data_IF_342614171566
#
_entry.id   IF_342614171566
#
_cell.length_a   1.000
_cell.length_b   1.000
_cell.length_c   1.000
_cell.angle_alpha   90.00
_cell.angle_beta   90.00
_cell.angle_gamma   90.00
#
_symmetry.space_group_name_H-M   'P 1'
#
loop_
_entity.id
_entity.type
_entity.pdbx_description
1 polymer ?
#
# COMPACT_ATOMS: atom_id res chain seq x y z
N UNK A 1 2.40 -4.36 13.97
CA UNK A 1 1.08 -4.61 13.84
C UNK A 1 0.48 -5.08 14.57
N UNK A 2 0.63 -5.50 15.31
CA UNK A 2 0.19 -6.38 16.56
C UNK A 2 -0.27 -5.41 17.65
N UNK A 3 0.54 -5.03 18.04
CA UNK A 3 0.30 -3.75 18.81
C UNK A 3 -1.17 -3.45 18.72
N UNK A 4 -1.77 -3.04 20.30
CA UNK A 4 -3.44 -2.91 20.74
C UNK A 4 -3.80 -1.16 20.98
N UNK A 5 -3.37 -0.44 20.17
CA UNK A 5 -3.26 0.74 20.66
C UNK A 5 -4.28 1.13 19.43
N UNK A 6 -4.31 0.57 18.74
CA UNK A 6 -5.87 0.77 18.01
C UNK A 6 -6.76 -0.97 18.54
N UNK A 7 -8.21 -1.10 18.61
CA UNK A 7 -8.94 -2.52 19.25
C UNK A 7 -9.63 -3.18 18.12
N UNK A 8 -9.35 -4.70 17.62
CA UNK A 8 -8.39 -5.11 19.05
C UNK A 8 -6.79 -4.89 18.79
N UNK A 9 -6.31 -5.22 17.52
CA UNK A 9 -4.92 -4.64 16.94
C UNK A 9 -4.92 -3.75 15.84
N UNK A 10 -3.73 -3.05 16.03
CA UNK A 10 -3.85 -2.51 14.43
C UNK A 10 -4.20 -3.03 13.22
N UNK A 11 -3.29 -4.44 13.14
CA UNK A 11 -4.15 -5.32 12.30
C UNK A 11 -4.75 -5.67 11.73
N UNK A 12 -5.97 -5.97 12.73
CA UNK A 12 -7.83 -6.27 12.61
C UNK A 12 -8.18 -5.39 11.90
N UNK A 13 -8.34 -3.56 13.01
CA UNK A 13 -8.71 -2.57 12.46
C UNK A 13 -8.62 -2.45 11.00
N UNK A 14 -7.14 -2.27 10.56
CA UNK A 14 -6.79 -2.02 9.38
C UNK A 14 -7.41 -2.96 8.63
N UNK A 15 -7.37 -4.25 8.64
CA UNK A 15 -8.41 -4.87 7.09
C UNK A 15 -9.09 -4.43 7.56
N UNK A 16 -10.18 -3.98 8.63
CA UNK A 16 -11.74 -3.56 8.48
C UNK A 16 -12.09 -2.57 8.11
N UNK A 17 -11.42 -1.77 7.97
CA UNK A 17 -11.36 -0.40 7.10
C UNK A 17 -10.76 -0.51 5.29
N UNK A 18 -9.74 -1.43 5.29
CA UNK A 18 -9.34 -2.28 3.90
C UNK A 18 -10.75 -2.66 3.26
N UNK A 19 -11.76 -3.31 3.93
CA UNK A 19 -12.76 -3.49 3.14
C UNK A 19 -13.32 -2.66 3.14
N UNK A 20 -13.82 -1.75 4.19
CA UNK A 20 -14.79 -0.18 3.90
C UNK A 20 -14.33 0.93 2.50
N UNK A 21 -13.22 0.82 3.13
CA UNK A 21 -12.29 1.81 1.72
C UNK A 21 -12.39 0.68 0.62
N UNK A 22 -12.41 -0.43 0.24
CA UNK A 22 -12.70 -0.60 -0.92
C UNK A 22 -14.15 -0.79 -1.49
N UNK A 23 -15.03 -0.67 -0.51
CA UNK A 23 -16.64 -0.51 -0.99
C UNK A 23 -16.85 0.63 -1.33
N UNK A 24 -16.18 1.53 -0.14
CA UNK A 24 -16.99 2.93 -0.85
C UNK A 24 -15.73 3.73 -2.19
N UNK A 25 -14.81 2.87 -2.33
CA UNK A 25 -13.53 3.34 -3.46
C UNK A 25 -14.22 2.97 -4.50
N UNK A 26 -15.33 1.67 -4.94
CA UNK A 26 -15.77 1.33 -6.05
C UNK A 26 -16.85 2.34 -6.48
N UNK A 27 -17.72 2.51 -5.24
CA UNK A 27 -19.35 2.92 -5.37
C UNK A 27 -19.04 4.63 -5.76
N UNK A 28 -17.90 5.37 -5.58
CA UNK A 28 -17.36 6.94 -5.75
C UNK A 28 -16.80 6.48 -7.45
N UNK A 29 -16.13 5.63 -7.79
CA UNK A 29 -15.07 5.34 -8.66
C UNK A 29 -15.62 3.92 -9.37
N UNK A 30 -16.67 3.55 -10.46
CA UNK A 30 -17.00 2.35 -10.88
C UNK A 30 -16.40 2.04 -11.62
N UNK A 31 -15.31 2.43 -12.28
CA UNK A 31 -14.29 2.09 -13.24
C UNK A 31 -13.11 1.89 -12.93
N UNK A 32 -12.75 2.21 -12.18
CA UNK A 32 -11.60 2.13 -11.02
C UNK A 32 -11.08 0.52 -10.99
N UNK A 33 -9.60 0.25 -11.06
CA UNK A 33 -8.59 -0.77 -10.79
C UNK A 33 -8.37 -0.79 -9.79
N UNK A 34 -8.13 -1.87 -8.56
CA UNK A 34 -7.89 -1.94 -7.26
C UNK A 34 -6.53 -2.96 -7.16
N UNK A 35 -5.65 -3.34 -6.46
CA UNK A 35 -5.02 -4.93 -6.10
C UNK A 35 -4.72 -4.47 -4.71
N UNK A 36 -4.44 -5.87 -4.09
CA UNK A 36 -4.28 -5.39 -2.93
C UNK A 36 -2.84 -6.27 -2.40
N UNK A 37 -1.89 -5.79 -1.76
CA UNK A 37 -0.37 -6.19 -1.58
C UNK A 37 -0.40 -6.04 -0.18
N UNK A 38 0.15 -7.47 0.33
CA UNK A 38 0.56 -7.59 1.68
C UNK A 38 2.06 -7.22 2.37
N UNK A 39 2.61 -6.69 3.33
CA UNK A 39 4.29 -6.52 3.18
C UNK A 39 4.16 -7.34 4.46
N UNK A 40 5.09 -8.62 4.29
CA UNK A 40 5.22 -9.50 5.59
C UNK A 40 6.22 -10.40 5.20
N UNK A 41 7.41 -10.65 6.31
CA UNK A 41 8.33 -11.67 6.51
C UNK A 41 9.28 -10.84 5.78
N UNK A 42 9.68 -9.39 5.36
CA UNK A 42 10.04 -9.12 4.36
C UNK A 42 10.48 -9.13 2.89
N UNK A 43 8.93 -9.60 2.49
CA UNK A 43 8.71 -9.79 1.05
C UNK A 43 7.36 -8.68 0.73
N UNK A 44 6.66 -8.95 -0.32
CA UNK A 44 5.69 -8.28 -0.81
C UNK A 44 4.77 -9.78 -1.36
N UNK A 45 3.62 -9.93 -0.60
CA UNK A 45 2.82 -10.49 -1.16
C UNK A 45 2.00 -9.93 -1.53
N UNK A 46 0.86 -10.73 -2.79
CA UNK A 46 0.00 -10.48 -3.18
C UNK A 46 -1.27 -11.08 -2.83
N UNK A 47 -2.06 -10.05 -2.45
CA UNK A 47 -3.34 -10.66 -1.61
C UNK A 47 -4.06 -10.60 -2.53
N UNK A 48 -4.78 -10.00 -3.77
CA UNK A 48 -5.38 -9.68 -5.10
C UNK A 48 -4.78 -9.00 -6.24
N UNK A 49 -5.15 -9.91 -7.07
CA UNK A 49 -4.98 -8.96 -8.03
C UNK A 49 -5.53 -7.98 -8.73
N UNK A 50 -4.95 -7.00 -9.94
CA UNK A 50 -5.54 -5.63 -9.80
C UNK A 50 -6.60 -5.77 -11.04
N UNK A 51 -7.75 -5.57 -10.55
CA UNK A 51 -9.50 -5.73 -10.63
C UNK A 51 -10.20 -4.74 -10.41
N UNK A 52 -11.12 -4.59 -11.17
CA UNK A 52 -12.47 -3.77 -10.82
C UNK A 52 -13.59 -4.50 -9.85
N UNK A 53 -13.54 -5.68 -9.76
CA UNK A 53 -14.13 -6.53 -8.70
C UNK A 53 -13.97 -6.50 -7.21
N UNK A 54 -15.02 -5.41 -6.07
CA UNK A 54 -14.44 -5.51 -5.28
C UNK A 54 -14.87 -6.69 -3.92
N UNK A 55 -15.81 -7.56 -4.88
CA UNK A 55 -16.07 -8.27 -4.07
C UNK A 55 -14.69 -9.91 -3.67
N UNK A 56 -13.83 -9.59 -4.91
CA UNK A 56 -12.78 -10.54 -4.75
C UNK A 56 -11.85 -9.64 -3.71
N UNK A 57 -11.74 -8.12 -3.87
CA UNK A 57 -10.62 -7.55 -2.70
C UNK A 57 -10.89 -7.72 -1.33
N UNK A 58 -12.56 -7.79 -0.94
CA UNK A 58 -12.82 -7.98 0.41
C UNK A 58 -12.65 -9.53 0.63
N UNK A 59 -13.19 -10.61 -0.19
CA UNK A 59 -13.10 -11.65 0.57
C UNK A 59 -11.64 -12.15 0.48
N UNK A 60 -10.67 -11.61 -0.29
CA UNK A 60 -9.43 -11.62 0.03
C UNK A 60 -8.66 -11.27 1.36
N UNK A 61 -9.17 -9.79 1.49
CA UNK A 61 -8.75 -9.05 3.04
C UNK A 61 -9.02 -9.87 3.81
N UNK A 62 -10.15 -10.23 3.72
CA UNK A 62 -11.08 -10.94 5.01
C UNK A 62 -10.19 -12.24 5.17
N UNK A 63 -9.79 -12.78 4.27
CA UNK A 63 -9.13 -14.29 4.38
C UNK A 63 -7.61 -13.95 5.15
N UNK A 64 -7.10 -12.89 5.51
CA UNK A 64 -6.07 -12.36 6.10
C UNK A 64 -6.21 -12.45 7.74
N UNK A 65 -7.28 -12.31 8.01
CA UNK A 65 -7.87 -12.21 9.52
C UNK A 65 -7.63 -13.35 10.28
N UNK A 66 -7.40 -14.98 9.17
CA UNK A 66 -6.80 -15.94 10.00
C UNK A 66 -5.48 -16.17 10.32
N UNK A 67 -4.42 -14.78 9.92
CA UNK A 67 -2.89 -15.29 9.37
C UNK A 67 -2.61 -14.30 10.52
N UNK A 68 -0.90 -13.99 10.83
CA UNK A 68 -0.39 -13.45 11.83
C UNK A 68 0.07 -12.48 10.98
N UNK A 69 0.41 -11.36 11.30
CA UNK A 69 1.33 -10.09 10.67
C UNK A 69 2.62 -10.85 11.52
N UNK A 70 3.32 -11.69 10.45
CA UNK A 70 4.85 -11.52 11.27
C UNK A 70 5.85 -10.75 10.27
N UNK A 71 6.91 -10.86 11.05
CA UNK A 71 8.19 -10.20 10.12
C UNK A 71 8.63 -8.59 10.15
N UNK A 72 9.09 -8.40 9.40
CA UNK A 72 9.41 -6.75 9.08
C UNK A 72 8.48 -6.05 7.67
N UNK A 73 7.92 -5.27 7.50
CA UNK A 73 7.68 -4.72 5.82
C UNK A 73 8.67 -4.76 4.95
N UNK A 74 8.75 -4.41 3.80
CA UNK A 74 9.64 -3.99 2.62
C UNK A 74 8.72 -3.34 1.62
N UNK A 75 9.30 -1.60 1.84
CA UNK A 75 8.61 -1.18 0.80
C UNK A 75 9.52 -0.84 -0.54
N UNK A 76 10.62 -1.46 -0.81
CA UNK A 76 11.18 -1.68 -1.84
C UNK A 76 10.45 -2.71 -2.46
N UNK A 77 10.16 -4.20 -2.06
CA UNK A 77 9.57 -4.97 -2.63
C UNK A 77 7.87 -4.65 -2.94
N UNK A 78 7.73 -4.05 -2.06
CA UNK A 78 6.13 -3.64 -2.00
C UNK A 78 5.98 -2.64 -3.35
N UNK A 79 6.51 -1.48 -3.14
CA UNK A 79 6.76 -0.91 -4.77
C UNK A 79 7.26 -1.02 -6.11
N UNK A 80 8.41 -2.38 -6.04
CA UNK A 80 8.29 -2.77 -7.35
C UNK A 80 7.58 -3.49 -7.65
N UNK A 81 6.66 -4.60 -6.62
CA UNK A 81 5.65 -5.27 -7.05
C UNK A 81 4.45 -4.70 -7.50
N UNK A 82 3.88 -3.35 -6.85
CA UNK A 82 2.94 -2.02 -7.40
C UNK A 82 3.59 -1.74 -8.61
N UNK A 83 4.48 -1.13 -8.91
CA UNK A 83 5.33 -1.04 -10.22
C UNK A 83 4.36 -2.15 -11.70
N UNK A 84 4.96 -3.62 -11.28
CA UNK A 84 4.63 -4.33 -11.95
C UNK A 84 3.24 -4.65 -12.20
N UNK A 85 2.29 -4.13 -11.23
CA UNK A 85 1.18 -4.43 -11.62
C UNK A 85 -0.04 -3.43 -12.29
N UNK A 86 0.74 -1.99 -11.77
CA UNK A 86 0.36 -0.37 -12.57
C UNK A 86 1.39 -0.67 -14.10
N UNK A 87 1.92 -1.10 -14.60
CA UNK A 87 2.11 -1.08 -15.86
C UNK A 87 1.49 -1.05 -17.11
N UNK A 88 0.85 -1.78 -16.93
CA UNK A 88 -0.36 -2.02 -18.11
C UNK A 88 -1.12 -0.73 -18.14
N UNK A 89 -1.38 0.11 -17.00
CA UNK A 89 -2.07 1.27 -16.74
C UNK A 89 -2.18 2.44 -18.22
N UNK A 90 -3.19 2.27 -18.66
CA UNK A 90 -2.83 3.32 -19.70
C UNK A 90 -2.40 4.77 -19.48
N UNK A 91 -1.68 5.85 -20.56
CA UNK A 91 -1.19 6.51 -20.13
C UNK A 91 -2.52 7.90 -19.69
N UNK A 92 -3.12 7.83 -19.81
CA UNK A 92 -4.53 8.77 -19.12
C UNK A 92 -5.38 8.32 -18.24
N UNK A 93 -4.69 6.93 -17.95
CA UNK A 93 -4.80 7.06 -16.18
C UNK A 93 -3.73 7.19 -15.41
N UNK A 94 -4.57 7.47 -14.16
CA UNK A 94 -3.16 7.94 -12.80
C UNK A 94 -3.06 6.65 -12.19
N UNK A 95 -2.29 6.64 -11.98
CA UNK A 95 -1.18 5.35 -11.51
C UNK A 95 -0.79 5.66 -9.95
N UNK A 96 -1.49 4.73 -8.69
CA UNK A 96 -1.92 5.73 -7.54
C UNK A 96 -1.31 4.11 -6.81
N UNK A 97 -0.71 4.32 -5.83
CA UNK A 97 -0.25 3.30 -4.18
C UNK A 97 -0.21 4.04 -2.70
N UNK A 98 -1.67 3.49 -2.15
CA UNK A 98 -2.02 3.79 -0.62
C UNK A 98 -1.18 2.66 -0.13
N UNK A 99 -0.70 3.36 0.78
CA UNK A 99 0.41 2.22 1.77
C UNK A 99 -0.36 2.56 3.06
N UNK A 100 -0.59 1.87 4.15
CA UNK A 100 -0.88 1.66 4.97
C UNK A 100 0.12 1.58 6.26
N UNK A 101 1.20 2.12 6.38
CA UNK A 101 2.59 1.99 7.84
C UNK A 101 2.19 2.03 9.35
N UNK A 102 2.41 0.59 9.77
CA UNK A 102 2.22 0.62 11.36
C UNK A 102 3.67 0.36 11.67
N UNK A 103 4.74 0.34 10.69
CA UNK A 103 6.19 0.22 11.57
C UNK A 103 6.82 1.34 11.09
N UNK A 104 7.82 1.44 11.63
CA UNK A 104 9.14 2.38 12.40
C UNK A 104 10.26 2.40 11.12
N UNK A 105 10.11 1.25 10.46
CA UNK A 105 11.37 0.51 10.15
C UNK A 105 11.03 -0.31 9.00
N UNK A 106 11.72 -0.48 7.58
CA UNK A 106 11.70 -1.47 6.77
C UNK A 106 12.55 -1.71 6.30
N UNK A 107 12.66 -3.60 6.10
CA UNK A 107 13.70 -4.29 5.98
C UNK A 107 13.85 -3.99 4.28
N UNK A 108 14.43 -3.59 3.39
CA UNK A 108 14.68 -3.62 1.89
C UNK A 108 16.21 -3.74 1.35
N UNK A 109 16.09 -4.48 0.41
CA UNK A 109 17.63 -5.09 0.26
C UNK A 109 18.22 -4.11 -0.38
N UNK A 110 17.89 -3.36 -1.56
CA UNK A 110 18.82 -2.08 -2.04
C UNK A 110 18.51 -0.82 -1.29
N UNK A 111 18.85 -0.17 -2.33
CA UNK A 111 18.40 1.47 -2.06
C UNK A 111 17.43 2.05 -2.51
N UNK A 112 16.20 1.94 -1.48
CA UNK A 112 15.12 2.82 -1.47
C UNK A 112 15.51 4.27 -2.44
N UNK A 113 15.80 4.99 -2.19
CA UNK A 113 16.35 6.04 -2.77
C UNK A 113 15.89 5.77 -4.65
N UNK A 114 16.41 4.51 -5.53
CA UNK A 114 16.83 4.13 -6.32
C UNK A 114 15.16 3.93 -6.95
N UNK A 115 14.77 3.11 -6.04
CA UNK A 115 13.19 3.24 -5.99
C UNK A 115 12.60 4.17 -6.13
N UNK A 116 12.49 5.12 -5.46
CA UNK A 116 11.81 6.69 -5.18
C UNK A 116 11.96 6.70 -6.75
N UNK A 117 13.37 6.90 -7.03
CA UNK A 117 13.65 7.66 -8.46
C UNK A 117 12.79 7.25 -9.47
N UNK A 118 12.36 5.52 -9.70
CA UNK A 118 12.02 4.82 -10.83
C UNK A 118 10.56 5.02 -10.48
N UNK A 119 9.78 5.39 -9.33
CA UNK A 119 8.77 5.15 -9.38
C UNK A 119 8.29 7.11 -9.65
N UNK A 120 8.41 7.69 -9.66
CA UNK A 120 8.87 9.42 -10.34
C UNK A 120 9.12 9.35 -11.83
N UNK A 121 9.83 8.22 -12.41
CA UNK A 121 9.75 8.07 -13.62
C UNK A 121 8.73 7.39 -14.38
N UNK A 122 8.24 6.54 -13.31
CA UNK A 122 7.32 6.21 -14.22
C UNK A 122 5.75 6.76 -13.91
N UNK A 123 6.00 7.67 -13.59
CA UNK A 123 4.76 9.16 -13.13
C UNK A 123 3.87 7.94 -11.80
N UNK A 124 4.17 7.80 -10.60
CA UNK A 124 3.60 6.40 -9.65
C UNK A 124 3.49 7.22 -8.69
N UNK A 125 1.75 8.03 -8.11
CA UNK A 125 1.70 8.77 -6.98
C UNK A 125 2.09 7.83 -6.23
N UNK A 126 2.45 8.25 -4.60
CA UNK A 126 2.49 7.24 -3.35
C UNK A 126 2.21 8.03 -2.37
N UNK A 127 0.44 7.54 -1.53
CA UNK A 127 -0.21 7.96 -0.24
C UNK A 127 1.08 7.11 0.56
N UNK A 128 0.79 7.71 1.78
CA UNK A 128 1.39 6.95 3.01
C UNK A 128 0.69 7.54 4.44
N UNK A 129 -0.24 6.65 4.93
CA UNK A 129 -1.07 6.58 5.62
C UNK A 129 0.08 5.76 7.07
N UNK A 130 0.45 6.86 7.44
CA UNK A 130 1.39 5.96 9.20
C UNK A 130 0.66 6.22 10.48
N UNK A 131 0.43 4.96 11.18
CA UNK A 131 -0.11 4.47 11.62
C UNK A 131 0.19 5.24 13.49
N UNK A 132 1.57 5.96 13.73
CA UNK A 132 2.31 6.05 15.13
C UNK A 132 3.13 7.07 15.01
N UNK A 133 4.19 7.36 14.03
CA UNK A 133 5.20 8.36 14.36
C UNK A 133 5.47 8.49 12.61
N UNK A 134 6.05 9.48 12.54
CA UNK A 134 6.85 10.33 10.67
C UNK A 134 7.82 9.03 10.65
N UNK A 135 8.28 8.69 9.36
CA UNK A 135 9.53 7.76 9.15
C UNK A 135 9.63 8.89 8.35
N UNK A 136 10.96 9.58 7.97
CA UNK A 136 11.67 10.76 7.23
C UNK A 136 11.94 10.08 5.63
N UNK A 137 11.79 8.39 5.73
CA UNK A 137 11.57 8.14 4.23
C UNK A 137 10.37 8.11 3.79
N UNK A 138 9.46 7.94 4.32
CA UNK A 138 7.90 8.18 3.77
C UNK A 138 7.29 9.44 3.35
N UNK A 139 7.97 9.99 5.00
CA UNK A 139 7.91 11.91 4.26
C UNK A 139 8.57 11.73 3.01
N UNK A 140 9.76 11.60 2.64
CA UNK A 140 10.92 11.80 1.22
C UNK A 140 9.68 11.05 0.05
N UNK A 141 9.40 10.43 0.17
CA UNK A 141 8.59 9.29 -0.71
C UNK A 141 7.32 10.32 -1.65
N UNK A 142 6.71 10.61 -0.05
CA UNK A 142 5.44 10.95 -0.43
C UNK A 142 5.78 13.03 -0.88
N UNK A 143 6.40 12.97 -0.75
CA UNK A 143 6.88 14.77 -0.94
C UNK A 143 7.60 14.79 -2.58
N UNK A 144 8.56 13.47 -3.26
CA UNK A 144 8.96 13.46 -4.35
C UNK A 144 7.85 12.76 -5.30
N UNK A 145 7.06 12.02 -4.72
CA UNK A 145 6.34 11.56 -5.86
C UNK A 145 4.88 11.84 -6.17
N UNK A 146 4.89 12.79 -5.53
CA UNK A 146 3.80 13.87 -5.82
C UNK A 146 4.21 15.34 -6.09
N UNK A 147 5.15 15.49 -6.52
CA UNK A 147 5.90 16.70 -7.19
C UNK A 147 5.94 17.89 -5.95
N UNK A 148 6.69 17.29 -5.26
CA UNK A 148 7.02 18.53 -4.28
C UNK A 148 5.67 18.68 -2.99
N UNK A 149 4.95 18.23 -2.98
CA UNK A 149 3.46 18.89 -2.14
C UNK A 149 3.59 17.95 -1.04
N UNK A 150 3.84 18.67 0.44
CA UNK A 150 3.96 18.62 1.27
C UNK A 150 2.60 17.98 2.38
N UNK A 151 1.44 18.46 1.87
CA UNK A 151 0.30 18.52 2.28
C UNK A 151 -0.46 17.14 2.33
N UNK A 152 -0.45 16.20 1.17
CA UNK A 152 -0.22 14.58 0.83
C UNK A 152 0.02 13.79 1.61
#
# INVERSE_FOLDING_TARGET
MTEKDLRPTRYLLSLRYAQEFVREFFEQNPISQLGVLGLKDGLAVRVSDMSGNPTEHISAIQSLRDQDPKGLPSLQNGFEMARGALFHTPSHGTREILVIFGSLLSSDPGDIHQTITTLINDKIRVGIVGLAAQVAICREICGKTNGGDDTT
#
